data_IF_852146920273
#
_entry.id   IF_852146920273
#
_cell.length_a   1.000
_cell.length_b   1.000
_cell.length_c   1.000
_cell.angle_alpha   90.00
_cell.angle_beta   90.00
_cell.angle_gamma   90.00
#
_symmetry.space_group_name_H-M   'P 1'
#
loop_
_entity.id
_entity.type
_entity.pdbx_description
1 polymer ?
#
# COMPACT_ATOMS: atom_id res chain seq x y z
N UNK A 1 -74.77 -38.53 23.17
CA UNK A 1 -74.63 -37.50 22.29
C UNK A 1 -73.34 -37.39 21.21
N UNK A 2 -73.25 -37.63 20.65
CA UNK A 2 -72.10 -36.93 19.36
C UNK A 2 -71.95 -35.66 19.33
N UNK A 3 -70.57 -35.18 19.70
CA UNK A 3 -70.19 -33.85 18.60
C UNK A 3 -68.64 -34.23 18.40
N UNK A 4 -68.56 -34.07 17.64
CA UNK A 4 -67.11 -34.48 16.73
C UNK A 4 -66.41 -32.87 16.11
N UNK A 5 -65.81 -32.24 16.81
CA UNK A 5 -65.27 -31.73 16.18
C UNK A 5 -63.72 -31.43 15.67
N UNK A 6 -63.96 -31.18 14.03
CA UNK A 6 -62.41 -31.49 13.31
C UNK A 6 -61.39 -30.32 13.55
N UNK A 7 -60.33 -30.67 14.22
CA UNK A 7 -59.12 -29.82 14.20
C UNK A 7 -58.41 -29.99 12.94
N UNK A 8 -58.84 -28.42 11.98
CA UNK A 8 -57.64 -28.81 11.27
C UNK A 8 -56.24 -28.31 11.58
N UNK A 9 -55.57 -28.64 10.86
CA UNK A 9 -54.24 -28.53 10.82
C UNK A 9 -53.93 -27.49 9.74
N UNK A 10 -53.05 -26.62 9.85
CA UNK A 10 -53.02 -25.38 9.14
C UNK A 10 -51.53 -25.55 9.27
N UNK A 11 -50.45 -25.66 8.30
CA UNK A 11 -49.29 -25.96 7.85
C UNK A 11 -48.26 -24.48 7.66
N UNK A 12 -48.35 -23.72 8.75
CA UNK A 12 -47.80 -22.99 7.98
C UNK A 12 -46.21 -23.63 7.83
N UNK A 13 -45.66 -23.01 6.51
CA UNK A 13 -44.43 -22.98 6.06
C UNK A 13 -43.93 -21.47 6.23
N UNK A 14 -42.95 -21.75 6.93
CA UNK A 14 -42.39 -20.69 7.38
C UNK A 14 -41.15 -20.74 6.09
N UNK A 15 -40.78 -19.73 5.28
CA UNK A 15 -39.86 -19.61 4.31
C UNK A 15 -39.00 -18.76 5.10
N UNK A 16 -37.81 -19.12 5.82
CA UNK A 16 -36.87 -18.31 6.04
C UNK A 16 -35.80 -17.85 4.81
N UNK A 17 -35.85 -16.74 4.09
CA UNK A 17 -35.41 -16.57 3.32
C UNK A 17 -33.61 -15.88 3.69
N UNK A 18 -32.86 -17.09 3.91
CA UNK A 18 -31.75 -16.49 4.57
C UNK A 18 -31.26 -15.55 3.41
N UNK A 19 -30.91 -14.29 3.50
CA UNK A 19 -30.32 -13.64 2.63
C UNK A 19 -28.50 -13.75 2.98
N UNK A 20 -28.09 -14.39 2.46
CA UNK A 20 -26.29 -14.16 2.47
C UNK A 20 -25.86 -13.18 1.51
N UNK A 21 -25.37 -12.18 2.90
CA UNK A 21 -24.88 -10.74 2.64
C UNK A 21 -23.42 -11.36 2.41
N UNK A 22 -23.03 -10.99 0.88
CA UNK A 22 -21.88 -11.50 0.28
C UNK A 22 -21.14 -9.95 1.05
N UNK A 23 -20.72 -10.01 1.95
CA UNK A 23 -19.18 -8.98 2.19
C UNK A 23 -18.39 -9.33 1.12
N UNK A 24 -18.54 -8.22 -0.06
CA UNK A 24 -17.34 -8.18 -0.93
C UNK A 24 -16.06 -6.99 0.18
N UNK A 25 -14.85 -8.31 0.92
CA UNK A 25 -13.56 -7.62 0.86
C UNK A 25 -13.63 -6.70 -0.13
N UNK A 26 -13.36 -5.11 0.06
CA UNK A 26 -12.91 -4.63 -1.28
C UNK A 26 -11.47 -4.78 -0.44
N UNK A 27 -10.26 -5.13 -1.22
CA UNK A 27 -8.99 -5.18 -0.98
C UNK A 27 -8.40 -3.85 -0.89
N UNK A 28 -8.41 -3.34 0.40
CA UNK A 28 -7.87 -2.28 0.95
C UNK A 28 -6.69 -2.45 0.24
N UNK A 29 -6.11 -1.41 -0.86
CA UNK A 29 -5.02 -1.02 -1.08
C UNK A 29 -3.83 -0.80 -0.36
N UNK A 30 -3.15 -1.39 0.81
CA UNK A 30 -2.92 -1.28 2.35
C UNK A 30 -1.22 -1.06 1.71
N UNK A 31 -0.84 0.49 1.78
CA UNK A 31 0.26 0.71 1.42
C UNK A 31 0.82 1.07 2.95
N UNK A 32 1.19 0.21 3.35
CA UNK A 32 1.50 -0.16 4.97
C UNK A 32 1.87 -1.43 5.18
N UNK A 33 3.02 -1.98 5.81
CA UNK A 33 3.47 -3.34 6.13
C UNK A 33 4.16 -2.89 7.70
N UNK A 34 2.82 -3.47 8.86
CA UNK A 34 4.29 -2.89 10.06
C UNK A 34 4.64 -4.28 10.45
N UNK A 35 5.60 -3.99 10.90
CA UNK A 35 6.75 -4.87 11.18
C UNK A 35 7.53 -4.80 12.91
N UNK A 36 6.79 -5.53 13.80
CA UNK A 36 6.79 -5.08 15.08
C UNK A 36 6.07 -3.75 15.40
N UNK A 37 7.26 -3.03 16.26
CA UNK A 37 6.74 -1.69 16.57
C UNK A 37 7.34 -0.33 15.18
N UNK A 38 7.70 -0.75 14.16
CA UNK A 38 8.17 -0.39 12.53
C UNK A 38 6.62 -0.47 11.50
N UNK A 39 6.32 0.94 11.39
CA UNK A 39 5.10 0.98 9.96
C UNK A 39 6.34 1.36 9.42
N UNK A 40 5.91 0.81 7.75
CA UNK A 40 6.50 0.89 6.49
C UNK A 40 5.62 1.47 5.36
N UNK A 41 5.89 2.19 5.62
CA UNK A 41 4.74 3.05 4.61
C UNK A 41 5.30 3.26 2.99
N UNK A 42 4.38 2.72 1.69
CA UNK A 42 4.92 3.13 0.57
C UNK A 42 4.19 3.46 -0.15
N UNK A 43 4.59 4.44 -0.99
CA UNK A 43 3.83 5.10 -2.35
C UNK A 43 4.09 5.05 -3.59
N UNK A 44 3.31 4.77 -4.43
CA UNK A 44 3.42 4.89 -6.02
C UNK A 44 2.98 5.95 -6.74
N UNK A 45 3.38 6.86 -7.27
CA UNK A 45 2.40 7.85 -8.29
C UNK A 45 3.25 8.12 -9.64
N UNK A 46 3.07 8.65 -10.67
CA UNK A 46 3.37 8.83 -11.70
C UNK A 46 4.08 10.39 -11.28
N UNK A 47 4.99 10.86 -11.75
CA UNK A 47 5.45 11.85 -11.35
C UNK A 47 4.97 13.24 -12.09
N UNK A 48 3.82 12.97 -12.86
CA UNK A 48 3.27 14.20 -13.68
C UNK A 48 2.00 14.16 -12.74
N UNK A 49 1.61 13.75 -11.65
CA UNK A 49 0.88 14.15 -10.63
C UNK A 49 1.66 14.93 -9.69
N UNK A 50 2.64 15.28 -9.18
CA UNK A 50 3.66 16.17 -8.31
C UNK A 50 3.07 17.79 -8.70
N UNK A 51 3.13 18.55 -7.83
CA UNK A 51 3.21 19.91 -7.86
C UNK A 51 4.28 20.18 -8.31
N UNK A 52 4.51 20.82 -9.23
CA UNK A 52 5.82 21.74 -9.94
C UNK A 52 6.62 22.31 -8.86
N UNK A 53 6.32 22.71 -7.48
CA UNK A 53 7.20 23.23 -6.90
C UNK A 53 7.69 22.19 -6.14
N UNK A 54 7.05 21.04 -5.63
CA UNK A 54 7.28 19.97 -5.15
C UNK A 54 8.00 18.98 -5.68
N UNK A 55 8.51 18.83 -6.77
CA UNK A 55 9.09 18.23 -8.15
C UNK A 55 10.44 19.13 -8.14
N UNK A 56 10.72 20.18 -8.26
CA UNK A 56 11.60 20.61 -8.62
C UNK A 56 12.46 20.88 -7.20
N UNK A 57 11.68 20.84 -5.60
CA UNK A 57 12.16 20.70 -4.57
C UNK A 57 13.28 19.54 -4.36
N UNK A 58 12.41 18.46 -4.53
CA UNK A 58 13.53 17.15 -4.95
C UNK A 58 14.10 16.67 -6.22
N UNK A 59 14.35 17.44 -6.94
CA UNK A 59 15.07 17.74 -8.58
C UNK A 59 14.25 16.40 -9.41
N UNK A 60 13.12 16.70 -8.98
CA UNK A 60 12.39 15.56 -9.78
C UNK A 60 11.68 15.99 -11.04
N UNK A 61 11.85 15.31 -12.28
CA UNK A 61 11.19 15.62 -13.63
C UNK A 61 9.99 15.08 -13.76
N UNK A 62 9.28 15.99 -14.27
CA UNK A 62 7.85 15.30 -14.61
C UNK A 62 7.63 14.74 -15.51
N UNK A 63 7.10 13.93 -15.72
CA UNK A 63 7.04 13.31 -16.92
C UNK A 63 5.69 12.52 -17.05
N UNK A 64 5.13 11.84 -18.42
CA UNK A 64 4.13 10.89 -18.03
C UNK A 64 4.49 9.46 -17.87
N UNK A 65 5.37 8.95 -18.48
CA UNK A 65 6.47 7.75 -18.81
C UNK A 65 7.49 7.69 -16.82
N UNK A 66 7.27 8.31 -16.20
CA UNK A 66 8.26 8.37 -15.49
C UNK A 66 7.24 8.41 -14.01
N UNK A 67 7.50 7.14 -12.93
CA UNK A 67 7.04 7.10 -11.74
C UNK A 67 8.19 7.30 -10.59
N UNK A 68 7.75 7.52 -9.31
CA UNK A 68 8.51 8.06 -8.27
C UNK A 68 7.77 6.94 -7.56
N UNK A 69 8.77 6.01 -6.19
CA UNK A 69 8.09 5.74 -5.27
C UNK A 69 8.97 6.09 -4.01
N UNK A 70 7.96 6.33 -3.24
CA UNK A 70 8.58 6.85 -1.28
C UNK A 70 8.24 5.90 -0.61
N UNK A 71 9.31 5.67 0.46
CA UNK A 71 9.37 4.67 1.54
C UNK A 71 9.58 5.67 2.62
N UNK A 72 8.56 5.75 3.91
CA UNK A 72 8.41 6.39 5.04
C UNK A 72 8.47 5.52 6.22
N UNK A 73 9.68 5.08 7.11
CA UNK A 73 9.57 4.35 8.10
C UNK A 73 9.37 4.99 9.80
N UNK A 74 8.20 4.96 10.75
CA UNK A 74 7.59 5.14 11.56
C UNK A 74 8.09 4.59 12.31
N UNK A 75 8.67 4.30 13.88
CA UNK A 75 8.68 3.59 14.94
C UNK A 75 7.59 4.42 15.88
N UNK A 76 6.70 3.46 16.05
CA UNK A 76 5.94 3.59 17.16
C UNK A 76 6.66 3.31 19.07
N UNK A 77 6.49 4.23 19.59
CA UNK A 77 7.02 4.59 20.91
C UNK A 77 6.05 3.96 21.92
N UNK A 78 6.67 4.09 23.15
CA UNK A 78 5.91 3.68 24.59
C UNK A 78 4.60 4.47 25.00
N UNK A 79 5.06 5.82 24.38
CA UNK A 79 3.54 7.07 24.61
C UNK A 79 2.19 6.73 23.74
N UNK A 80 2.62 5.75 22.68
CA UNK A 80 1.62 5.80 21.14
C UNK A 80 2.25 7.16 20.24
N UNK A 81 3.02 7.78 20.50
CA UNK A 81 3.60 8.72 19.39
C UNK A 81 4.30 7.76 18.54
N UNK A 82 4.45 8.56 17.35
CA UNK A 82 5.29 7.91 16.03
C UNK A 82 6.10 8.83 15.67
N UNK A 83 7.65 8.46 15.63
CA UNK A 83 8.67 8.97 15.12
C UNK A 83 9.21 8.46 13.69
N UNK A 84 9.82 9.44 12.87
CA UNK A 84 10.52 8.98 11.72
C UNK A 84 11.93 8.33 11.72
N UNK A 85 11.96 7.53 11.06
CA UNK A 85 13.65 6.50 10.99
C UNK A 85 14.22 6.76 9.69
N UNK A 86 15.56 6.91 10.08
CA UNK A 86 16.13 7.00 8.68
C UNK A 86 16.79 5.94 8.26
N UNK A 87 15.79 5.03 7.40
CA UNK A 87 15.77 3.91 6.97
C UNK A 87 16.59 4.31 5.93
N UNK A 88 17.15 2.52 5.77
CA UNK A 88 18.25 2.65 4.11
C UNK A 88 17.19 1.86 3.25
N UNK A 89 17.04 2.29 2.11
CA UNK A 89 16.01 1.59 0.69
C UNK A 89 17.07 1.26 -0.28
N UNK A 90 17.01 -0.04 -0.68
CA UNK A 90 17.75 -0.61 -2.09
C UNK A 90 16.68 -1.24 -2.49
N UNK A 91 16.67 -1.87 -4.30
CA UNK A 91 16.07 -2.47 -4.51
C UNK A 91 15.78 -2.40 -6.47
N UNK A 92 14.80 -3.37 -6.48
CA UNK A 92 14.56 -3.01 -8.01
C UNK A 92 12.91 -2.63 -8.35
N UNK A 93 12.82 -2.22 -9.47
CA UNK A 93 11.12 -2.37 -9.87
C UNK A 93 11.62 -2.73 -11.66
N UNK A 94 10.24 -3.20 -11.67
CA UNK A 94 10.16 -3.62 -13.30
C UNK A 94 8.58 -4.02 -13.81
N UNK A 95 8.72 -4.90 -14.95
CA UNK A 95 7.20 -5.54 -15.38
C UNK A 95 7.35 -6.64 -14.69
N UNK A 96 6.24 -7.59 -15.02
CA UNK A 96 6.26 -8.77 -15.24
C UNK A 96 6.68 -9.90 -15.66
N UNK A 97 7.40 -9.75 -16.79
CA UNK A 97 8.23 -10.48 -17.46
C UNK A 97 9.26 -10.11 -17.08
N UNK A 98 9.46 -10.00 -15.91
CA UNK A 98 10.83 -9.86 -15.06
C UNK A 98 11.74 -9.12 -15.89
N UNK A 99 11.77 -8.13 -16.76
CA UNK A 99 12.92 -6.44 -16.64
C UNK A 99 13.23 -6.10 -15.74
N UNK A 100 13.76 -6.31 -14.88
CA UNK A 100 14.23 -5.81 -13.78
C UNK A 100 15.15 -4.22 -13.85
N UNK A 101 14.95 -3.27 -13.46
CA UNK A 101 15.88 -1.94 -13.18
C UNK A 101 16.19 -1.97 -11.77
N UNK A 102 17.56 -1.65 -10.97
CA UNK A 102 18.04 -1.05 -10.28
C UNK A 102 17.31 0.28 -9.67
N UNK A 103 16.59 0.48 -8.38
CA UNK A 103 16.33 1.72 -8.49
C UNK A 103 17.45 2.42 -7.30
N UNK A 104 17.73 4.14 -7.80
CA UNK A 104 18.22 4.76 -6.59
C UNK A 104 17.86 5.42 -5.87
N UNK A 105 17.34 4.72 -4.67
CA UNK A 105 17.14 5.98 -3.33
C UNK A 105 17.94 6.77 -2.78
N UNK A 106 16.98 8.10 -3.18
CA UNK A 106 18.10 9.38 -2.33
C UNK A 106 16.66 9.85 -1.00
N UNK A 107 17.52 9.61 0.45
CA UNK A 107 16.91 10.11 1.30
C UNK A 107 16.86 11.63 1.27
N UNK A 108 15.65 11.41 1.87
CA UNK A 108 14.95 13.40 1.94
C UNK A 108 14.48 13.52 3.73
N UNK A 109 14.96 15.34 4.15
CA UNK A 109 14.42 14.92 5.10
C UNK A 109 13.71 16.87 5.20
N UNK A 110 12.47 16.57 5.66
CA UNK A 110 11.41 17.67 5.60
C UNK A 110 11.76 18.45 7.26
N UNK A 111 11.60 19.57 7.41
CA UNK A 111 11.68 20.54 8.72
C UNK A 111 13.07 19.17 9.34
N UNK A 112 13.13 20.16 10.77
CA UNK A 112 13.83 19.39 11.72
C UNK A 112 13.62 18.19 12.25
N UNK A 113 12.38 17.83 12.75
CA UNK A 113 11.88 16.78 13.07
C UNK A 113 10.53 15.84 12.49
N UNK A 114 10.37 16.79 10.89
CA UNK A 114 8.73 16.62 10.42
C UNK A 114 8.57 15.60 10.00
N UNK A 115 9.52 14.49 9.13
CA UNK A 115 10.14 13.66 8.73
C UNK A 115 11.40 13.38 7.90
N UNK A 116 11.05 11.66 7.80
CA UNK A 116 12.40 11.16 7.17
C UNK A 116 12.07 10.06 5.69
N UNK A 117 12.49 10.36 4.66
CA UNK A 117 11.57 9.40 3.78
C UNK A 117 12.90 9.16 2.23
N UNK A 118 13.03 7.92 2.07
CA UNK A 118 13.49 7.16 0.79
C UNK A 118 12.61 7.73 -0.73
N UNK A 119 12.95 8.14 -1.22
CA UNK A 119 12.62 9.08 -2.68
C UNK A 119 13.36 7.73 -3.91
N UNK A 120 12.81 7.25 -4.85
CA UNK A 120 13.43 6.72 -6.27
C UNK A 120 12.73 7.16 -7.53
N UNK A 121 13.19 7.19 -8.91
CA UNK A 121 11.82 7.50 -9.98
C UNK A 121 12.40 6.39 -10.75
N UNK A 122 11.62 5.98 -11.76
CA UNK A 122 11.53 4.81 -12.31
C UNK A 122 11.07 4.91 -13.56
N UNK A 123 11.06 4.22 -14.90
CA UNK A 123 10.38 4.55 -15.51
C UNK A 123 9.33 3.26 -16.15
N UNK A 124 8.06 3.89 -16.58
CA UNK A 124 6.98 2.97 -16.51
C UNK A 124 6.27 2.92 -17.62
N UNK A 125 5.96 1.61 -18.25
CA UNK A 125 4.53 2.36 -19.74
C UNK A 125 2.92 2.25 -18.89
N UNK A 126 2.39 3.05 -20.26
CA UNK A 126 0.95 2.72 -20.02
C UNK A 126 0.05 1.71 -18.89
N UNK A 127 -0.46 1.57 -18.34
CA UNK A 127 -1.08 0.64 -18.21
C UNK A 127 -0.45 -0.72 -17.44
N UNK A 128 0.86 -0.75 -17.58
CA UNK A 128 1.73 -2.01 -17.26
C UNK A 128 2.18 -1.95 -16.10
N UNK A 129 1.64 -3.44 -15.45
CA UNK A 129 1.71 -3.57 -13.79
C UNK A 129 3.29 -3.75 -13.41
N UNK A 130 3.70 -3.03 -12.46
CA UNK A 130 4.95 -2.96 -12.03
C UNK A 130 5.11 -3.96 -10.77
N UNK A 131 6.38 -4.60 -11.01
CA UNK A 131 6.45 -5.27 -9.68
C UNK A 131 8.01 -4.12 -8.89
N UNK A 132 7.76 -4.08 -7.44
CA UNK A 132 8.38 -3.59 -6.76
C UNK A 132 9.09 -4.94 -5.59
N UNK A 133 10.27 -4.90 -5.57
CA UNK A 133 11.19 -5.72 -5.08
C UNK A 133 12.42 -4.94 -4.15
N UNK A 134 12.27 -4.69 -2.80
CA UNK A 134 12.81 -3.77 -2.00
C UNK A 134 13.20 -4.43 -0.34
N UNK A 135 14.06 -3.79 -0.12
CA UNK A 135 14.88 -4.15 0.91
C UNK A 135 14.96 -3.02 1.86
N UNK A 136 14.46 -2.81 3.14
CA UNK A 136 13.87 -1.62 4.11
C UNK A 136 15.36 -2.19 4.83
N UNK A 137 16.27 -1.34 5.35
CA UNK A 137 16.64 -1.40 6.95
C UNK A 137 16.91 -0.03 7.77
N UNK A 138 16.20 -0.36 8.38
CA UNK A 138 15.21 0.61 9.32
C UNK A 138 15.98 0.35 10.82
N UNK A 139 16.81 -0.86 11.40
CA UNK A 139 17.54 -1.17 12.47
C UNK A 139 18.75 -1.97 12.31
N UNK A 140 19.83 -1.22 12.84
CA UNK A 140 20.77 -2.22 12.64
C UNK A 140 20.97 -3.27 13.57
N UNK A 141 19.64 -3.53 14.47
CA UNK A 141 19.67 -4.68 15.29
C UNK A 141 18.87 -5.93 14.73
N UNK A 142 18.12 -5.43 13.40
CA UNK A 142 17.25 -6.18 12.82
C UNK A 142 17.71 -6.86 11.36
N UNK A 143 17.80 -7.69 10.97
CA UNK A 143 17.23 -8.17 9.32
C UNK A 143 16.47 -6.73 8.77
N UNK A 144 16.99 -6.67 7.26
CA UNK A 144 16.28 -5.72 6.41
C UNK A 144 14.91 -6.56 5.98
N UNK A 145 13.93 -5.51 6.18
CA UNK A 145 12.23 -5.98 6.10
C UNK A 145 12.70 -6.42 4.49
N UNK A 146 11.88 -7.43 3.79
CA UNK A 146 11.66 -7.40 2.39
C UNK A 146 10.32 -7.21 1.71
N UNK A 147 9.97 -5.90 1.02
CA UNK A 147 8.88 -5.24 0.49
C UNK A 147 8.62 -5.86 -0.57
N UNK A 148 7.32 -6.23 -0.88
CA UNK A 148 7.43 -6.71 -2.11
C UNK A 148 6.01 -6.52 -2.71
N UNK A 149 5.63 -5.78 -4.05
CA UNK A 149 4.01 -5.16 -3.90
C UNK A 149 4.19 -4.93 -5.33
N UNK A 150 3.02 -5.46 -6.01
CA UNK A 150 2.98 -5.10 -7.63
C UNK A 150 2.28 -3.26 -7.41
N UNK A 151 1.83 -2.31 -8.78
CA UNK A 151 1.57 -1.29 -8.92
C UNK A 151 1.28 -1.25 -10.23
N UNK A 152 -0.41 -0.61 -10.63
CA UNK A 152 -0.67 -0.27 -11.95
C UNK A 152 -0.39 1.10 -11.81
N UNK A 153 0.24 1.85 -12.56
CA UNK A 153 0.28 3.03 -13.48
C UNK A 153 -0.41 3.44 -14.68
N UNK A 154 -0.97 4.94 -14.57
CA UNK A 154 -1.35 5.20 -15.87
C UNK A 154 -1.01 6.51 -16.21
N UNK A 155 -0.81 6.39 -17.21
CA UNK A 155 -0.80 7.81 -18.24
C UNK A 155 -1.60 8.75 -18.18
N UNK A 156 -2.04 10.05 -17.33
CA UNK A 156 -2.90 10.85 -17.28
C UNK A 156 -2.22 12.18 -19.04
#
# INVERSE_FOLDING_TARGET
MLRRTFLSWSSAVLFTLASTFSMTLLAQDNNMEKVGDFEIYYDVLPTSFLNPQVAQGYNIVRSKGQGMVRITVLQRLADGSSEAVNARVSGHAGNLAGQLNGLSFHTHQVGQNQGIFNLATFRFAHDDPMRFNLRVTYSPKQPAHELNFIRRLHMD
#
